data_IF_611111416140
#
_entry.id   IF_611111416140
#
_cell.length_a   1.000
_cell.length_b   1.000
_cell.length_c   1.000
_cell.angle_alpha   90.00
_cell.angle_beta   90.00
_cell.angle_gamma   90.00
#
_symmetry.space_group_name_H-M   'P 1'
#
loop_
_entity.id
_entity.type
_entity.pdbx_description
1 polymer ?
#
# COMPACT_ATOMS: atom_id res chain seq x y z
N UNK A 1 -4.54 6.25 10.41
CA UNK A 1 -3.42 5.60 11.16
C UNK A 1 -2.08 5.48 10.94
N UNK A 2 -1.61 6.17 9.59
CA UNK A 2 -0.53 6.39 9.31
C UNK A 2 -0.03 7.61 9.30
N UNK A 3 1.44 7.53 8.76
CA UNK A 3 2.30 9.77 9.33
C UNK A 3 1.46 10.24 10.24
N UNK A 4 1.04 11.46 10.09
CA UNK A 4 0.80 12.15 11.45
C UNK A 4 -1.06 12.16 11.58
N UNK A 5 -1.68 11.26 10.93
CA UNK A 5 -3.17 10.75 11.63
C UNK A 5 -3.20 10.09 12.47
N UNK A 6 -4.14 10.46 13.27
CA UNK A 6 -4.35 9.59 14.40
C UNK A 6 -4.28 8.03 14.72
N UNK A 7 -3.74 7.03 15.30
CA UNK A 7 -3.77 5.86 15.21
C UNK A 7 -4.35 5.19 16.42
N UNK A 8 -6.05 4.94 16.40
CA UNK A 8 -7.03 4.51 16.86
C UNK A 8 -7.12 2.63 16.73
N UNK A 9 -7.11 2.17 17.57
CA UNK A 9 -7.39 0.96 17.77
C UNK A 9 -9.03 0.67 17.08
N UNK A 10 -8.77 0.50 15.68
CA UNK A 10 -10.02 0.47 14.54
C UNK A 10 -9.59 -0.41 13.61
N UNK A 11 -10.31 -0.78 12.77
CA UNK A 11 -10.55 -1.56 11.86
C UNK A 11 -9.33 -1.33 10.79
N UNK A 12 -8.47 -1.70 10.68
CA UNK A 12 -7.10 -1.35 9.72
C UNK A 12 -7.10 -2.39 7.89
N UNK A 13 -8.45 -2.77 7.80
CA UNK A 13 -8.71 -3.53 6.66
C UNK A 13 -9.01 -2.13 6.09
N UNK A 14 -8.59 -3.16 4.34
CA UNK A 14 -9.68 -1.82 3.18
C UNK A 14 -10.53 -1.56 3.23
N UNK A 15 -11.67 -2.57 3.92
CA UNK A 15 -13.28 -2.07 3.88
C UNK A 15 -13.13 -1.11 5.14
N UNK A 16 -12.53 -0.75 6.11
CA UNK A 16 -12.27 0.30 7.12
C UNK A 16 -12.03 1.08 6.32
N UNK A 17 -11.03 1.36 5.31
CA UNK A 17 -10.22 2.48 5.32
C UNK A 17 -11.55 3.25 4.21
N UNK A 18 -11.91 2.57 3.55
CA UNK A 18 -12.85 2.62 2.27
C UNK A 18 -14.49 3.83 3.25
N UNK A 19 -14.93 2.97 4.53
CA UNK A 19 -15.70 3.37 4.82
C UNK A 19 -14.88 5.17 5.18
N UNK A 20 -13.92 4.92 6.12
CA UNK A 20 -13.33 6.21 6.49
C UNK A 20 -13.87 7.19 5.44
N UNK A 21 -12.83 7.08 4.41
CA UNK A 21 -12.86 7.66 3.14
C UNK A 21 -14.12 8.37 2.87
N UNK A 22 -15.25 7.50 3.19
CA UNK A 22 -16.97 7.99 2.58
C UNK A 22 -17.26 8.83 3.69
N UNK A 23 -16.87 8.49 4.79
CA UNK A 23 -17.60 9.54 6.19
C UNK A 23 -16.67 10.82 6.00
N UNK A 24 -15.15 11.01 5.52
CA UNK A 24 -14.76 12.26 5.46
C UNK A 24 -15.28 12.79 4.10
N UNK A 25 -15.56 12.32 2.75
CA UNK A 25 -16.64 13.32 1.95
C UNK A 25 -17.42 13.36 2.28
N UNK A 26 -18.62 12.53 2.52
CA UNK A 26 -19.61 13.30 3.32
C UNK A 26 -19.46 14.57 4.17
N UNK A 27 -18.40 14.53 5.24
CA UNK A 27 -18.17 15.79 6.17
C UNK A 27 -17.67 17.11 5.27
N UNK A 28 -16.85 16.28 3.85
CA UNK A 28 -16.76 17.52 3.36
C UNK A 28 -17.75 17.97 1.99
N UNK A 29 -18.70 17.78 2.28
CA UNK A 29 -19.55 17.71 0.97
C UNK A 29 -19.16 17.41 -0.47
N UNK A 30 -18.35 16.47 -0.70
CA UNK A 30 -18.10 15.90 -1.84
C UNK A 30 -19.02 14.45 -2.11
N UNK A 31 -20.33 14.76 -3.35
CA UNK A 31 -20.85 13.71 -3.40
C UNK A 31 -20.24 12.29 -4.49
N UNK A 32 -19.40 13.15 -5.57
CA UNK A 32 -18.67 12.24 -6.21
C UNK A 32 -17.06 12.24 -6.56
N UNK A 33 -16.59 11.85 -6.80
CA UNK A 33 -14.51 12.04 -6.65
C UNK A 33 -14.34 10.83 -8.01
N UNK A 34 -13.21 11.80 -8.49
CA UNK A 34 -12.02 10.42 -8.78
C UNK A 34 -10.92 10.15 -7.73
N UNK A 35 -10.99 8.93 -7.25
CA UNK A 35 -10.22 8.40 -6.80
C UNK A 35 -8.97 7.59 -7.18
N UNK A 36 -7.55 8.12 -6.85
CA UNK A 36 -6.01 7.42 -7.55
C UNK A 36 -5.72 7.02 -5.73
N UNK A 37 -5.32 5.79 -6.19
CA UNK A 37 -4.70 4.75 -5.04
C UNK A 37 -3.62 4.46 -5.18
N UNK A 38 -2.45 4.75 -4.58
CA UNK A 38 -1.09 3.61 -4.93
C UNK A 38 -0.88 2.84 -3.86
N UNK A 39 -0.07 1.86 -4.35
CA UNK A 39 0.36 0.38 -3.44
C UNK A 39 -1.09 0.07 -2.35
N UNK A 40 -1.23 -0.54 -1.66
CA UNK A 40 -2.25 -0.43 -0.60
C UNK A 40 -3.54 0.83 -0.63
N UNK A 41 -2.74 1.84 -1.40
CA UNK A 41 -4.42 2.90 -1.57
C UNK A 41 -4.81 2.47 -2.54
N UNK A 42 -4.31 1.66 -3.75
CA UNK A 42 -4.88 1.21 -4.95
C UNK A 42 -5.95 0.51 -4.46
N UNK A 43 -5.37 -1.07 -3.47
CA UNK A 43 -5.99 -1.78 -2.46
C UNK A 43 -7.60 -0.54 -1.80
N UNK A 44 -7.32 -0.09 -1.40
CA UNK A 44 -8.24 0.86 -0.75
C UNK A 44 -9.18 1.46 -1.85
N UNK A 45 -8.81 2.00 -2.74
CA UNK A 45 -9.74 2.69 -4.03
C UNK A 45 -10.42 1.63 -4.67
N UNK A 46 -9.97 0.34 -4.72
CA UNK A 46 -10.88 -0.62 -5.34
C UNK A 46 -11.93 -1.17 -4.54
N UNK A 47 -11.77 -1.02 -3.48
CA UNK A 47 -12.87 -1.50 -2.05
C UNK A 47 -13.81 -0.52 -1.61
N UNK A 48 -13.26 1.45 -2.14
CA UNK A 48 -14.17 1.94 -2.15
C UNK A 48 -15.04 1.90 -3.29
N UNK A 49 -14.75 1.95 -4.54
CA UNK A 49 -15.40 1.58 -5.82
C UNK A 49 -16.66 0.57 -5.89
N UNK A 50 -16.00 -0.52 -5.19
CA UNK A 50 -17.19 -1.40 -4.73
C UNK A 50 -18.35 -1.08 -3.56
N UNK A 51 -17.70 -0.67 -2.63
CA UNK A 51 -18.94 -0.75 -1.56
C UNK A 51 -19.59 1.16 -1.60
N UNK A 52 -18.83 1.67 -1.69
CA UNK A 52 -19.59 3.42 -2.33
C UNK A 52 -19.27 3.78 -4.20
N UNK A 53 -20.45 2.71 -5.05
CA UNK A 53 -19.62 2.85 -6.16
C UNK A 53 -20.59 4.20 -6.50
N UNK A 54 -21.25 4.82 -5.94
CA UNK A 54 -22.34 6.12 -6.47
C UNK A 54 -20.92 7.56 -6.32
N UNK A 55 -20.71 7.50 -5.22
CA UNK A 55 -19.29 8.07 -5.01
C UNK A 55 -18.16 8.07 -6.01
N UNK A 56 -17.81 6.92 -6.35
CA UNK A 56 -16.68 6.85 -7.29
C UNK A 56 -17.01 7.19 -8.85
N UNK A 57 -16.02 7.87 -9.39
CA UNK A 57 -16.52 8.60 -10.53
C UNK A 57 -15.40 8.07 -11.63
N UNK A 58 -14.52 7.80 -11.44
CA UNK A 58 -13.28 6.98 -12.48
C UNK A 58 -12.11 6.73 -10.92
N UNK A 59 -11.38 5.57 -11.68
CA UNK A 59 -10.67 5.03 -10.55
C UNK A 59 -8.88 5.23 -11.19
N UNK A 60 -7.87 5.63 -11.14
CA UNK A 60 -6.64 5.71 -11.12
C UNK A 60 -6.07 4.37 -10.31
N UNK A 61 -5.30 3.74 -10.55
CA UNK A 61 -4.77 2.68 -9.94
C UNK A 61 -3.18 2.70 -9.85
N UNK A 62 -2.03 3.18 -8.99
CA UNK A 62 -0.84 3.57 -9.34
C UNK A 62 0.22 2.34 -8.32
N UNK A 63 0.61 1.16 -9.18
CA UNK A 63 1.35 0.31 -8.43
C UNK A 63 0.51 -0.41 -7.67
N UNK A 64 -0.36 -0.92 -7.94
CA UNK A 64 -1.84 -1.29 -7.08
C UNK A 64 -1.64 -2.58 -6.24
N UNK A 65 -1.71 -2.76 -4.90
CA UNK A 65 -2.10 -3.70 -4.44
C UNK A 65 -3.83 -4.21 -4.62
N UNK A 66 -3.78 -5.75 -4.10
CA UNK A 66 -5.45 -6.10 -4.23
C UNK A 66 -5.47 -6.46 -6.17
N UNK A 67 -4.62 -6.62 -6.89
CA UNK A 67 -4.80 -7.12 -8.15
C UNK A 67 -4.27 -8.34 -8.99
N UNK A 68 -3.16 -9.03 -7.33
CA UNK A 68 -2.97 -9.93 -7.83
C UNK A 68 -2.48 -10.56 -6.27
N UNK A 69 -2.15 -11.73 -6.66
CA UNK A 69 -1.18 -12.83 -5.27
C UNK A 69 0.01 -12.24 -5.25
N UNK A 70 0.91 -11.84 -5.83
CA UNK A 70 2.54 -12.16 -6.01
C UNK A 70 2.63 -10.61 -5.23
N UNK A 71 3.13 -10.92 -4.38
CA UNK A 71 4.31 -9.29 -3.79
C UNK A 71 5.52 -9.76 -3.11
N UNK A 72 6.51 -8.62 -3.13
CA UNK A 72 7.40 -8.88 -2.23
C UNK A 72 7.74 -9.82 -0.65
N UNK A 73 8.80 -11.20 -0.94
CA UNK A 73 9.08 -11.36 0.31
C UNK A 73 9.27 -11.00 1.58
N UNK A 74 9.68 -9.44 1.30
CA UNK A 74 9.47 -8.59 2.93
C UNK A 74 8.50 -8.27 3.18
N UNK A 75 7.35 -7.80 2.41
CA UNK A 75 6.06 -7.91 2.94
C UNK A 75 5.66 -8.95 3.53
N UNK A 76 6.14 -10.06 2.77
CA UNK A 76 5.25 -10.94 3.50
C UNK A 76 6.08 -11.44 4.78
N UNK A 77 7.14 -11.47 4.96
CA UNK A 77 8.01 -12.10 6.16
C UNK A 77 7.56 -10.61 7.51
N UNK A 78 7.06 -9.38 7.13
CA UNK A 78 6.82 -8.80 7.99
C UNK A 78 5.19 -9.18 8.88
N UNK A 79 4.30 -9.76 7.78
CA UNK A 79 3.13 -10.36 8.65
C UNK A 79 2.98 -11.64 9.67
N UNK A 80 4.35 -12.24 9.85
CA UNK A 80 4.86 -13.57 10.76
C UNK A 80 4.89 -13.04 12.13
N UNK A 81 4.29 -14.00 12.51
CA UNK A 81 4.30 -13.91 14.36
C UNK A 81 6.03 -13.14 14.66
N UNK A 82 5.77 -12.50 15.72
CA UNK A 82 7.34 -11.61 16.19
C UNK A 82 7.64 -10.58 15.11
N UNK A 83 6.97 -10.22 14.58
CA UNK A 83 7.88 -9.08 13.33
C UNK A 83 7.51 -7.86 14.25
N UNK A 84 6.70 -7.91 14.87
CA UNK A 84 6.39 -6.67 15.64
C UNK A 84 7.77 -6.76 16.82
N UNK A 85 8.06 -7.42 16.89
CA UNK A 85 9.45 -7.30 18.11
C UNK A 85 11.00 -7.15 17.08
N UNK A 86 11.02 -7.43 15.76
CA UNK A 86 12.11 -7.39 14.57
C UNK A 86 11.85 -6.13 14.15
N UNK A 87 11.09 -5.62 14.01
CA UNK A 87 10.94 -4.13 13.25
C UNK A 87 11.36 -3.45 13.84
N UNK A 88 11.34 -3.15 15.11
CA UNK A 88 11.68 -1.80 16.36
C UNK A 88 13.29 -1.93 15.92
N UNK A 89 13.60 -3.26 15.86
CA UNK A 89 15.10 -3.27 16.13
C UNK A 89 15.91 -2.97 14.81
N UNK A 90 14.97 -3.41 13.46
CA UNK A 90 15.73 -2.51 12.01
C UNK A 90 15.34 -1.20 11.89
N UNK A 91 14.12 -0.69 12.49
CA UNK A 91 14.02 0.72 12.94
C UNK A 91 14.63 1.21 13.76
N UNK A 92 15.41 0.83 14.51
CA UNK A 92 16.27 1.63 15.39
C UNK A 92 17.46 2.97 14.90
N UNK A 93 17.49 3.81 15.83
CA UNK A 93 18.87 4.60 15.61
C UNK A 93 19.90 4.21 14.95
N UNK A 94 20.64 3.05 15.88
CA UNK A 94 21.61 2.58 15.30
C UNK A 94 21.83 1.53 14.17
N UNK A 95 20.81 0.97 13.61
CA UNK A 95 20.75 0.22 12.87
C UNK A 95 20.91 1.16 11.59
N UNK A 96 20.01 2.37 11.46
CA UNK A 96 20.02 3.47 10.57
C UNK A 96 21.40 4.45 10.29
N UNK A 97 21.78 4.64 11.96
CA UNK A 97 23.15 5.52 11.87
C UNK A 97 23.86 4.46 11.32
N UNK A 98 24.25 3.37 11.42
CA UNK A 98 25.72 2.47 10.93
C UNK A 98 25.20 2.31 9.35
N UNK A 99 23.71 2.14 8.55
CA UNK A 99 23.29 2.30 7.44
C UNK A 99 23.67 3.83 7.13
N UNK A 100 23.70 4.68 7.46
CA UNK A 100 24.56 6.08 6.78
C UNK A 100 25.28 5.99 6.99
N UNK A 101 25.96 5.04 8.13
CA UNK A 101 27.64 5.43 8.24
C UNK A 101 28.30 4.66 6.70
N UNK A 102 27.55 3.50 6.92
CA UNK A 102 28.37 2.52 5.62
C UNK A 102 28.07 3.11 4.50
N UNK A 103 26.89 3.79 3.87
CA UNK A 103 26.46 4.83 2.75
C UNK A 103 27.61 5.66 2.60
N UNK A 104 28.13 6.56 3.86
CA UNK A 104 29.23 7.43 3.73
C UNK A 104 30.11 6.77 3.49
N UNK A 105 30.53 5.89 3.71
CA UNK A 105 31.95 4.94 3.28
C UNK A 105 32.18 4.39 2.08
N UNK A 106 30.48 3.89 1.70
CA UNK A 106 30.68 3.91 -0.03
C UNK A 106 30.47 4.91 -1.21
N UNK A 107 30.32 5.89 -0.02
CA UNK A 107 30.38 7.18 -1.26
C UNK A 107 31.33 7.36 -2.33
N UNK A 108 32.58 6.32 -1.76
CA UNK A 108 33.76 6.26 -2.54
C UNK A 108 33.61 5.52 -4.43
N UNK A 109 32.39 4.70 -4.33
CA UNK A 109 31.64 3.94 -4.90
C UNK A 109 30.76 4.80 -5.79
N UNK A 110 30.19 5.19 -7.00
CA UNK A 110 29.44 6.04 -7.59
C UNK A 110 27.66 5.28 -7.58
N UNK A 111 27.63 4.59 -6.27
CA UNK A 111 25.84 4.20 -6.10
C UNK A 111 25.00 4.78 -6.37
N UNK A 112 24.48 5.51 -6.69
CA UNK A 112 22.97 6.34 -6.60
C UNK A 112 21.64 5.75 -6.22
N UNK A 113 21.66 5.59 -4.83
CA UNK A 113 20.57 4.79 -4.03
C UNK A 113 19.30 4.88 -4.84
N UNK A 114 18.42 3.75 -5.53
CA UNK A 114 17.19 3.74 -6.30
C UNK A 114 16.42 4.17 -5.13
N UNK A 115 15.49 5.14 -6.40
CA UNK A 115 14.26 5.99 -5.57
C UNK A 115 13.49 4.63 -4.08
N UNK A 116 13.33 3.85 -5.02
CA UNK A 116 12.56 2.44 -4.03
C UNK A 116 13.42 2.35 -2.70
N UNK A 117 14.64 2.84 -2.24
CA UNK A 117 14.73 2.33 -1.17
C UNK A 117 14.73 3.17 -0.35
N UNK A 118 15.19 5.06 -0.69
CA UNK A 118 14.46 5.83 -0.22
C UNK A 118 12.97 6.20 0.41
N UNK A 119 12.32 5.87 -0.33
CA UNK A 119 11.49 5.39 0.10
C UNK A 119 11.07 4.20 1.05
N UNK A 120 11.21 3.34 1.11
CA UNK A 120 11.31 2.08 1.91
C UNK A 120 11.84 2.62 3.04
N UNK A 121 12.80 3.54 3.27
CA UNK A 121 13.83 4.23 3.96
C UNK A 121 12.81 4.56 5.15
N UNK A 122 12.01 5.71 4.49
CA UNK A 122 11.14 6.87 4.88
C UNK A 122 9.86 6.21 5.64
N UNK A 123 9.73 4.94 5.07
CA UNK A 123 8.36 4.44 5.62
C UNK A 123 8.94 3.93 6.84
N UNK A 124 10.25 2.77 6.90
CA UNK A 124 10.86 2.58 8.21
C UNK A 124 10.85 2.97 9.23
N UNK A 125 12.04 4.51 9.04
CA UNK A 125 11.39 5.50 9.73
C UNK A 125 10.35 5.91 10.81
N UNK A 126 9.53 5.61 10.16
CA UNK A 126 8.16 5.91 10.71
C UNK A 126 7.38 4.51 11.93
N UNK A 127 8.49 3.84 11.53
CA UNK A 127 8.07 2.50 12.51
C UNK A 127 8.99 2.46 13.82
N UNK A 128 9.24 3.19 14.33
CA UNK A 128 10.22 3.54 15.46
C UNK A 128 9.11 3.97 16.63
N UNK A 129 7.98 4.49 15.53
CA UNK A 129 7.09 4.87 16.83
C UNK A 129 6.44 4.20 16.97
N UNK A 130 5.83 3.26 18.29
CA UNK A 130 5.23 2.17 18.61
C UNK A 130 3.82 2.01 18.44
N UNK A 131 3.31 3.13 18.96
CA UNK A 131 1.62 3.55 17.68
C UNK A 131 1.85 3.10 16.41
N UNK A 132 2.38 3.89 15.35
CA UNK A 132 2.60 3.69 14.31
C UNK A 132 2.98 2.43 13.48
N UNK A 133 3.92 1.36 13.87
CA UNK A 133 4.22 0.36 14.42
C UNK A 133 2.57 -0.64 14.45
N UNK A 134 2.16 -0.77 15.15
CA UNK A 134 1.15 -1.27 15.71
C UNK A 134 0.00 -0.87 14.83
N UNK A 135 -0.38 0.50 13.64
CA UNK A 135 -0.77 0.25 12.90
C UNK A 135 -0.64 -0.09 11.28
N UNK A 136 0.71 0.00 11.33
CA UNK A 136 1.58 -0.40 10.33
C UNK A 136 1.11 -2.26 10.11
N UNK A 137 1.19 -2.75 11.29
CA UNK A 137 1.49 -4.29 11.53
C UNK A 137 0.33 -4.88 11.06
N UNK A 138 -1.05 -4.15 11.57
CA UNK A 138 -2.34 -4.23 11.74
C UNK A 138 -2.66 -3.99 10.22
N UNK A 139 -2.23 -3.13 9.94
CA UNK A 139 -2.97 -3.21 8.03
C UNK A 139 -2.06 -4.27 7.08
N UNK A 140 -0.74 -4.27 7.21
CA UNK A 140 -0.17 -5.24 6.87
C UNK A 140 -0.64 -6.53 6.70
N UNK A 141 -0.75 -7.03 7.85
CA UNK A 141 -1.83 -8.49 8.66
C UNK A 141 -3.38 -8.56 7.69
N UNK A 142 -4.20 -7.68 7.53
CA UNK A 142 -5.32 -7.16 6.92
C UNK A 142 -5.16 -7.60 5.37
N UNK A 143 -3.90 -7.54 4.84
CA UNK A 143 -3.92 -7.35 3.12
C UNK A 143 -3.16 -8.50 2.82
N UNK A 144 -1.89 -8.85 3.62
CA UNK A 144 -1.15 -10.05 3.45
C UNK A 144 -0.88 -10.84 4.30
N UNK A 145 -0.52 -12.20 3.92
CA UNK A 145 -0.03 -13.30 4.39
C UNK A 145 1.10 -13.58 3.92
N UNK A 146 1.44 -14.81 4.73
CA UNK A 146 3.03 -15.60 4.24
C UNK A 146 2.81 -15.85 2.79
N UNK A 147 1.77 -16.44 2.29
CA UNK A 147 1.83 -16.46 0.82
C UNK A 147 0.94 -15.64 -0.31
N UNK A 148 1.23 -14.93 0.14
CA UNK A 148 1.58 -13.36 -0.85
C UNK A 148 0.24 -12.63 0.01
N UNK A 149 -0.50 -11.85 -0.90
CA UNK A 149 -1.55 -10.75 -0.87
C UNK A 149 -2.92 -11.72 -0.60
N UNK A 150 -3.59 -11.35 0.69
CA UNK A 150 -4.58 -12.06 1.09
C UNK A 150 -5.95 -11.71 0.40
N UNK A 151 -5.77 -10.19 0.30
CA UNK A 151 -7.43 -9.34 -0.32
C UNK A 151 -7.11 -9.21 -1.91
N UNK A 152 -7.43 -9.61 -2.71
CA UNK A 152 -7.54 -9.64 -4.52
C UNK A 152 -9.04 -9.19 -4.73
N UNK A 153 -8.81 -7.97 -5.89
CA UNK A 153 -10.04 -7.53 -6.98
C UNK A 153 -10.06 -8.44 -7.71
N UNK A 154 -9.22 -9.13 -7.88
CA UNK A 154 -9.15 -10.47 -8.96
C UNK A 154 -10.78 -10.91 -9.92
N UNK A 155 -11.33 -11.43 -8.73
CA UNK A 155 -13.05 -11.93 -9.20
C UNK A 155 -13.87 -10.76 -8.88
N UNK A 156 -13.92 -9.88 -9.04
CA UNK A 156 -14.33 -8.82 -8.57
C UNK A 156 -14.25 -7.42 -9.11
N UNK A 157 -13.63 -7.33 -10.47
CA UNK A 157 -13.16 -6.57 -11.46
C UNK A 157 -15.08 -6.00 -12.48
N UNK A 158 -15.26 -7.09 -12.61
CA UNK A 158 -17.19 -6.90 -12.76
C UNK A 158 -17.41 -5.78 -12.03
N UNK A 159 -17.38 -5.43 -10.59
CA UNK A 159 -18.23 -4.74 -9.97
C UNK A 159 -17.95 -2.82 -10.40
N UNK A 160 -16.49 -2.91 -11.12
CA UNK A 160 -16.15 -1.80 -11.62
C UNK A 160 -16.81 -1.13 -13.13
N UNK A 161 -17.43 -2.16 -13.32
CA UNK A 161 -18.42 -2.00 -14.74
C UNK A 161 -18.98 -0.73 -14.96
N UNK A 162 -18.58 -0.25 -16.20
CA UNK A 162 -18.85 1.58 -16.30
C UNK A 162 -18.34 2.65 -15.45
N UNK A 163 -17.13 2.35 -15.01
CA UNK A 163 -16.11 3.03 -14.54
C UNK A 163 -14.81 3.49 -14.82
N UNK A 164 -14.73 4.63 -15.54
CA UNK A 164 -13.29 4.69 -16.00
C UNK A 164 -12.04 4.62 -15.56
N UNK A 165 -11.13 3.81 -15.79
CA UNK A 165 -9.99 2.71 -15.04
C UNK A 165 -8.66 3.58 -15.86
N UNK A 166 -7.70 3.85 -14.75
CA UNK A 166 -6.62 4.10 -15.49
C UNK A 166 -5.41 3.41 -14.50
N UNK A 167 -4.54 2.66 -15.36
CA UNK A 167 -3.58 1.51 -14.39
C UNK A 167 -2.12 2.11 -14.92
N UNK A 168 -1.28 2.52 -13.33
CA UNK A 168 -0.15 3.02 -14.03
C UNK A 168 0.65 2.40 -13.47
N UNK A 169 1.95 1.54 -13.93
CA UNK A 169 2.78 0.30 -13.23
C UNK A 169 4.21 1.00 -13.50
N UNK A 170 5.19 1.14 -12.33
CA UNK A 170 6.65 0.87 -12.78
C UNK A 170 7.20 -0.20 -13.12
N UNK A 171 7.55 -0.65 -14.56
CA UNK A 171 7.81 -1.65 -15.17
C UNK A 171 8.68 -2.69 -14.54
N UNK A 172 9.63 -1.91 -13.56
CA UNK A 172 10.69 -2.42 -12.81
C UNK A 172 10.20 -2.58 -11.31
N UNK A 173 8.74 -2.17 -11.23
CA UNK A 173 8.54 -3.01 -9.85
C UNK A 173 8.72 -3.96 -8.80
N UNK A 174 9.38 -3.91 -8.09
CA UNK A 174 10.01 -5.14 -7.30
C UNK A 174 9.68 -5.58 -5.80
N UNK A 175 7.91 -4.81 -5.74
CA UNK A 175 7.17 -4.84 -4.11
C UNK A 175 6.26 -5.67 -4.78
N UNK A 176 5.54 -5.10 -6.00
CA UNK A 176 4.14 -5.79 -6.88
C UNK A 176 4.61 -5.97 -8.23
N UNK A 177 4.92 -7.27 -8.67
CA UNK A 177 4.70 -7.34 -10.15
C UNK A 177 3.82 -6.56 -11.39
N UNK A 178 4.79 -5.84 -12.05
CA UNK A 178 3.55 -5.20 -13.39
C UNK A 178 3.03 -6.34 -14.15
N UNK A 179 2.90 -7.80 -13.85
CA UNK A 179 1.83 -8.51 -14.45
C UNK A 179 0.59 -8.08 -13.55
N UNK A 180 0.52 -8.04 -12.60
CA UNK A 180 -0.80 -7.60 -12.45
C UNK A 180 -1.50 -6.72 -13.21
N UNK A 181 -0.86 -5.72 -13.60
CA UNK A 181 -0.95 -4.35 -14.19
C UNK A 181 -1.70 -5.00 -15.57
N UNK A 182 -1.16 -5.84 -16.39
CA UNK A 182 -1.51 -6.52 -17.36
C UNK A 182 -2.97 -7.37 -17.06
N UNK A 183 -2.99 -7.98 -16.27
CA UNK A 183 -3.48 -8.90 -15.65
C UNK A 183 -5.36 -8.04 -15.68
N UNK A 184 -5.11 -7.09 -14.88
CA UNK A 184 -6.15 -6.33 -14.30
C UNK A 184 -6.69 -5.09 -15.73
N UNK A 185 -5.76 -4.47 -16.71
CA UNK A 185 -5.98 -4.24 -17.84
C UNK A 185 -6.92 -4.90 -18.64
N UNK A 186 -6.23 -6.28 -18.90
CA UNK A 186 -7.28 -7.37 -19.78
C UNK A 186 -8.49 -7.48 -19.20
N UNK A 187 -9.07 -7.60 -17.78
CA UNK A 187 -10.16 -7.49 -17.14
C UNK A 187 -11.24 -6.55 -16.95
N UNK A 188 -10.49 -5.56 -17.23
CA UNK A 188 -11.19 -4.21 -16.20
C UNK A 188 -11.44 -3.61 -17.93
N UNK A 189 -12.64 -3.30 -18.17
CA UNK A 189 -13.15 -2.78 -19.88
C UNK A 189 -12.67 -1.41 -19.87
N UNK A 190 -12.15 -1.06 -20.84
CA UNK A 190 -11.87 0.57 -20.96
C UNK A 190 -10.79 1.34 -20.19
N UNK A 191 -10.05 0.34 -19.41
CA UNK A 191 -9.08 0.58 -18.58
C UNK A 191 -7.80 0.75 -19.54
#
# INVERSE_FOLDING_TARGET
GHGDSDKPQTDYSLGGFASHLRDLLDHLGHERVTIVGHSLGGGVAMQFAYQYFDYCERIVLVDSGGLGREVSWALRAGTLPGAEFVLPVIASRHVRDFGVSATKLLRVIPLRPRPSVIEVARGYASLADAPARSAFVHTLRSVVEPGGQRVSASDRFYLTEGRPTLIIWGALDTIIPVSHAYTAHAAIQGS
#
